data_IF_945739849037
#
_entry.id   IF_945739849037
#
_cell.length_a   1.000
_cell.length_b   1.000
_cell.length_c   1.000
_cell.angle_alpha   90.00
_cell.angle_beta   90.00
_cell.angle_gamma   90.00
#
_symmetry.space_group_name_H-M   'P 1'
#
loop_
_entity.id
_entity.type
_entity.pdbx_description
1 polymer ?
2 non-polymer ?
3 non-polymer ?
4 water ?
#
# COMPACT_ATOMS: atom_id res chain seq x y z
N UNK A 33 -21.92 23.21 8.44
CA UNK A 33 -23.29 22.92 8.83
C UNK A 33 -23.37 21.89 9.95
N UNK A 34 -24.32 22.07 10.85
CA UNK A 34 -24.59 21.06 11.88
C UNK A 34 -25.14 19.81 11.22
N UNK A 35 -25.91 20.00 10.16
CA UNK A 35 -26.57 18.90 9.47
C UNK A 35 -25.60 18.05 8.65
N UNK A 36 -24.59 18.69 8.07
CA UNK A 36 -23.58 17.96 7.30
C UNK A 36 -22.80 17.00 8.20
N UNK A 37 -22.45 17.47 9.39
CA UNK A 37 -21.70 16.66 10.34
C UNK A 37 -22.52 15.48 10.85
N UNK A 38 -23.83 15.71 11.02
CA UNK A 38 -24.73 14.66 11.47
C UNK A 38 -24.72 13.46 10.53
N UNK A 39 -24.76 13.76 9.23
CA UNK A 39 -24.81 12.73 8.20
C UNK A 39 -23.52 11.92 8.16
N UNK A 40 -22.38 12.62 8.17
CA UNK A 40 -21.08 11.96 8.15
C UNK A 40 -20.86 11.11 9.39
N UNK A 41 -21.24 11.64 10.55
CA UNK A 41 -21.14 10.91 11.80
C UNK A 41 -21.91 9.59 11.73
N UNK A 42 -23.15 9.67 11.26
CA UNK A 42 -23.99 8.50 11.11
C UNK A 42 -23.39 7.52 10.09
N UNK A 43 -22.86 8.08 9.00
CA UNK A 43 -22.32 7.28 7.92
C UNK A 43 -21.07 6.51 8.35
N UNK A 44 -20.22 7.16 9.16
CA UNK A 44 -19.05 6.50 9.73
C UNK A 44 -19.45 5.26 10.52
N UNK A 45 -20.32 5.47 11.50
CA UNK A 45 -20.71 4.42 12.42
C UNK A 45 -21.43 3.28 11.70
N UNK A 46 -22.24 3.63 10.71
CA UNK A 46 -23.00 2.64 9.96
C UNK A 46 -22.09 1.77 9.10
N UNK A 47 -21.14 2.39 8.42
CA UNK A 47 -20.22 1.65 7.55
C UNK A 47 -19.19 0.87 8.36
N UNK A 48 -18.75 1.44 9.48
CA UNK A 48 -17.90 0.71 10.40
C UNK A 48 -18.62 -0.56 10.82
N UNK A 49 -19.88 -0.42 11.18
CA UNK A 49 -20.71 -1.55 11.57
C UNK A 49 -21.12 -2.45 10.41
N UNK A 50 -21.80 -1.88 9.40
CA UNK A 50 -22.36 -2.69 8.31
C UNK A 50 -21.52 -2.83 7.03
N UNK A 51 -20.48 -2.01 6.88
CA UNK A 51 -19.78 -1.96 5.61
C UNK A 51 -20.52 -1.13 4.58
N UNK A 52 -19.79 -0.68 3.54
CA UNK A 52 -20.34 0.20 2.52
C UNK A 52 -21.63 -0.29 1.89
N UNK A 53 -21.56 -1.44 1.22
CA UNK A 53 -22.67 -1.99 0.44
C UNK A 53 -24.00 -2.02 1.19
N UNK A 54 -23.97 -2.50 2.43
CA UNK A 54 -25.19 -2.71 3.20
C UNK A 54 -25.69 -1.44 3.90
N UNK A 55 -24.97 -0.34 3.74
CA UNK A 55 -25.40 0.92 4.34
C UNK A 55 -26.25 1.72 3.36
N UNK A 56 -27.54 1.80 3.65
CA UNK A 56 -28.50 2.52 2.80
C UNK A 56 -28.49 4.01 3.07
N UNK A 57 -28.92 4.80 2.09
CA UNK A 57 -29.26 6.19 2.33
C UNK A 57 -30.37 6.22 3.38
N UNK A 58 -31.27 5.26 3.29
CA UNK A 58 -32.36 5.09 4.24
C UNK A 58 -31.84 4.86 5.66
N UNK A 59 -30.82 4.01 5.80
CA UNK A 59 -30.22 3.74 7.11
C UNK A 59 -29.64 5.01 7.70
N UNK A 60 -28.98 5.79 6.86
CA UNK A 60 -28.34 7.02 7.29
C UNK A 60 -29.38 8.00 7.85
N UNK A 61 -30.55 8.05 7.22
CA UNK A 61 -31.66 8.86 7.72
C UNK A 61 -32.09 8.39 9.10
N UNK A 62 -32.28 7.08 9.23
CA UNK A 62 -32.69 6.47 10.49
C UNK A 62 -31.77 6.88 11.63
N UNK A 63 -30.48 6.98 11.33
CA UNK A 63 -29.49 7.36 12.33
C UNK A 63 -29.42 8.86 12.60
N UNK A 64 -29.36 9.68 11.54
CA UNK A 64 -29.19 11.12 11.72
C UNK A 64 -30.48 11.94 11.73
N UNK A 65 -31.60 11.32 11.37
CA UNK A 65 -32.88 12.02 11.36
C UNK A 65 -33.17 12.85 10.11
N UNK A 66 -32.15 13.11 9.31
CA UNK A 66 -32.31 13.89 8.07
C UNK A 66 -32.90 13.04 6.95
N UNK A 67 -33.88 13.59 6.24
CA UNK A 67 -34.53 12.88 5.14
C UNK A 67 -33.57 12.64 3.97
N UNK A 68 -33.79 11.57 3.20
CA UNK A 68 -32.95 11.24 2.04
C UNK A 68 -32.76 12.41 1.09
N UNK A 69 -33.84 13.15 0.84
CA UNK A 69 -33.79 14.33 -0.03
C UNK A 69 -32.80 15.36 0.49
N UNK A 70 -32.72 15.49 1.81
CA UNK A 70 -31.77 16.41 2.42
C UNK A 70 -30.35 15.89 2.26
N UNK A 71 -30.18 14.58 2.41
CA UNK A 71 -28.88 13.94 2.23
C UNK A 71 -28.38 14.12 0.80
N UNK A 72 -29.22 13.75 -0.16
CA UNK A 72 -28.92 13.95 -1.57
C UNK A 72 -28.61 15.41 -1.89
N UNK A 73 -29.35 16.32 -1.26
CA UNK A 73 -29.18 17.74 -1.53
C UNK A 73 -27.79 18.23 -1.09
N UNK A 74 -27.25 17.62 -0.04
CA UNK A 74 -25.94 17.97 0.46
C UNK A 74 -24.82 17.32 -0.36
N UNK A 75 -24.75 15.99 -0.32
CA UNK A 75 -23.63 15.27 -0.96
C UNK A 75 -23.91 14.70 -2.35
N UNK A 76 -25.15 14.79 -2.81
CA UNK A 76 -25.49 14.45 -4.18
C UNK A 76 -25.77 12.98 -4.44
N UNK A 77 -25.21 12.12 -3.61
CA UNK A 77 -25.31 10.66 -3.77
C UNK A 77 -24.57 9.95 -2.66
N UNK A 78 -24.69 8.63 -2.64
CA UNK A 78 -24.04 7.80 -1.63
C UNK A 78 -22.52 7.88 -1.72
N UNK A 79 -21.99 7.86 -2.94
CA UNK A 79 -20.56 8.00 -3.15
C UNK A 79 -20.11 9.39 -2.76
N UNK A 80 -20.94 10.39 -3.04
CA UNK A 80 -20.66 11.76 -2.67
C UNK A 80 -20.57 11.93 -1.17
N UNK A 81 -21.34 11.12 -0.44
CA UNK A 81 -21.26 11.10 1.02
C UNK A 81 -19.95 10.48 1.44
N UNK A 82 -19.66 9.30 0.89
CA UNK A 82 -18.45 8.54 1.20
C UNK A 82 -17.19 9.39 1.03
N UNK A 83 -17.14 10.15 -0.07
CA UNK A 83 -16.05 11.05 -0.35
C UNK A 83 -15.86 12.07 0.78
N UNK A 84 -16.88 12.90 0.99
CA UNK A 84 -16.85 13.94 2.02
C UNK A 84 -16.53 13.37 3.40
N UNK A 85 -17.04 12.18 3.67
CA UNK A 85 -16.73 11.44 4.88
C UNK A 85 -15.24 11.15 4.97
N UNK A 86 -14.69 10.70 3.85
CA UNK A 86 -13.30 10.28 3.77
C UNK A 86 -12.37 11.49 3.81
N UNK A 87 -12.80 12.59 3.21
CA UNK A 87 -11.97 13.80 3.17
C UNK A 87 -11.78 14.42 4.54
N UNK A 88 -12.88 14.64 5.27
CA UNK A 88 -12.78 15.29 6.57
C UNK A 88 -12.05 14.38 7.56
N UNK A 89 -12.02 13.09 7.26
CA UNK A 89 -11.22 12.15 8.01
C UNK A 89 -9.74 12.44 7.80
N UNK A 90 -9.40 12.85 6.57
CA UNK A 90 -8.03 13.25 6.24
C UNK A 90 -7.67 14.55 6.94
N UNK A 91 -8.56 15.54 6.78
CA UNK A 91 -8.36 16.87 7.33
C UNK A 91 -8.05 16.82 8.83
N UNK A 92 -8.62 15.85 9.52
CA UNK A 92 -8.36 15.64 10.94
C UNK A 92 -7.05 14.90 11.18
N UNK A 93 -6.74 13.94 10.31
CA UNK A 93 -5.49 13.20 10.41
C UNK A 93 -4.31 14.14 10.26
N UNK A 94 -4.43 15.09 9.34
CA UNK A 94 -3.35 16.01 9.04
C UNK A 94 -3.23 17.12 10.07
N UNK A 95 -4.37 17.60 10.57
CA UNK A 95 -4.37 18.66 11.58
C UNK A 95 -3.75 18.19 12.89
N UNK A 96 -3.84 16.88 13.15
CA UNK A 96 -3.25 16.30 14.36
C UNK A 96 -1.74 16.24 14.25
N UNK A 97 -1.22 16.50 13.06
CA UNK A 97 0.22 16.62 12.83
C UNK A 97 0.59 18.06 12.48
N UNK A 98 1.46 18.69 13.29
CA UNK A 98 1.83 20.07 12.99
C UNK A 98 2.74 20.16 11.76
N UNK A 99 2.69 21.27 11.04
CA UNK A 99 3.64 21.51 9.97
C UNK A 99 4.98 21.87 10.64
N UNK A 100 6.01 22.11 9.84
CA UNK A 100 7.33 22.39 10.39
C UNK A 100 7.36 23.71 11.14
N UNK A 101 6.69 24.71 10.60
CA UNK A 101 6.67 26.02 11.24
C UNK A 101 5.78 26.00 12.47
N UNK A 102 4.84 25.07 12.50
CA UNK A 102 4.00 24.87 13.68
C UNK A 102 4.80 24.21 14.79
N UNK A 103 5.96 23.67 14.40
CA UNK A 103 7.11 23.51 15.31
C UNK A 103 6.66 22.82 16.65
N UNK A 104 6.99 23.22 17.90
CA UNK A 104 7.90 24.27 18.35
C UNK A 104 9.11 23.66 19.05
N UNK A 105 10.05 24.51 19.45
CA UNK A 105 11.33 24.06 19.96
C UNK A 105 12.43 24.34 18.96
N UNK A 106 13.68 24.46 19.45
CA UNK A 106 14.85 24.84 18.65
C UNK A 106 15.27 23.77 17.66
N UNK A 107 14.36 23.33 16.79
CA UNK A 107 14.61 22.21 15.89
C UNK A 107 15.10 21.06 16.77
N UNK A 108 14.18 20.49 17.56
CA UNK A 108 14.57 19.65 18.70
C UNK A 108 15.35 18.40 18.19
N UNK A 109 14.85 17.50 17.30
CA UNK A 109 13.74 17.53 16.32
C UNK A 109 14.04 18.57 15.16
N UNK A 110 13.14 19.19 14.35
CA UNK A 110 11.69 19.29 14.40
C UNK A 110 10.90 18.01 14.00
N UNK A 111 11.59 16.87 14.13
CA UNK A 111 10.97 15.53 14.28
C UNK A 111 9.88 15.32 15.39
N UNK A 112 10.27 15.12 16.68
CA UNK A 112 9.34 15.02 17.87
C UNK A 112 8.02 14.41 17.47
N UNK A 113 7.04 15.30 17.61
CA UNK A 113 5.67 15.16 17.18
C UNK A 113 5.59 14.51 15.81
N UNK A 114 6.16 15.19 14.82
CA UNK A 114 5.99 14.82 13.42
C UNK A 114 6.14 13.33 13.20
N UNK A 115 7.17 12.73 13.80
CA UNK A 115 7.22 11.27 13.82
C UNK A 115 6.32 10.70 14.93
N UNK A 116 6.38 11.26 16.13
CA UNK A 116 5.61 10.78 17.27
C UNK A 116 4.10 10.80 17.01
N UNK A 117 3.62 11.88 16.41
CA UNK A 117 2.21 11.98 16.02
C UNK A 117 1.90 10.92 14.97
N UNK A 118 2.66 10.94 13.89
CA UNK A 118 2.53 9.98 12.80
C UNK A 118 2.52 8.55 13.31
N UNK A 119 3.37 8.27 14.31
CA UNK A 119 3.40 6.97 14.97
C UNK A 119 2.08 6.68 15.69
N UNK A 120 1.65 7.61 16.53
CA UNK A 120 0.43 7.43 17.31
C UNK A 120 -0.80 7.52 16.43
N UNK A 121 -0.67 8.18 15.28
CA UNK A 121 -1.79 8.30 14.36
C UNK A 121 -1.94 7.06 13.50
N UNK A 122 -1.03 6.11 13.62
CA UNK A 122 -1.47 4.78 13.31
C UNK A 122 -1.58 4.09 14.66
N UNK A 123 -2.77 4.20 15.25
CA UNK A 123 -3.25 3.30 16.28
C UNK A 123 -4.73 3.15 16.04
N UNK A 124 -5.11 2.05 15.37
CA UNK A 124 -6.50 1.74 15.03
C UNK A 124 -7.38 2.99 14.84
N UNK A 125 -6.75 4.01 14.26
CA UNK A 125 -7.44 4.91 13.37
C UNK A 125 -6.67 4.90 12.05
N UNK A 126 -6.43 3.70 11.45
CA UNK A 126 -6.16 3.88 10.03
C UNK A 126 -7.46 4.27 9.38
N UNK A 127 -8.51 3.46 9.61
CA UNK A 127 -9.88 3.87 9.31
C UNK A 127 -9.88 4.47 7.92
N UNK A 128 -9.89 5.79 7.93
CA UNK A 128 -9.65 6.62 6.77
C UNK A 128 -8.53 6.11 5.85
N UNK A 129 -7.45 5.58 6.42
CA UNK A 129 -6.34 5.05 5.62
C UNK A 129 -6.78 3.88 4.74
N UNK A 130 -7.42 2.89 5.36
CA UNK A 130 -7.94 1.74 4.62
C UNK A 130 -8.89 2.19 3.52
N UNK A 131 -9.76 3.13 3.86
CA UNK A 131 -10.70 3.69 2.90
C UNK A 131 -9.95 4.36 1.74
N UNK A 132 -8.89 5.10 2.07
CA UNK A 132 -8.10 5.77 1.04
C UNK A 132 -7.51 4.78 0.05
N UNK A 133 -6.82 3.77 0.56
CA UNK A 133 -6.16 2.80 -0.30
C UNK A 133 -7.19 2.01 -1.11
N UNK A 134 -8.35 1.75 -0.52
CA UNK A 134 -9.44 1.12 -1.27
C UNK A 134 -9.90 2.01 -2.42
N UNK A 135 -10.19 3.26 -2.10
CA UNK A 135 -10.71 4.20 -3.09
C UNK A 135 -9.69 4.53 -4.18
N UNK A 136 -8.41 4.43 -3.84
CA UNK A 136 -7.36 4.77 -4.79
C UNK A 136 -7.29 3.76 -5.94
N UNK A 137 -7.71 2.54 -5.67
CA UNK A 137 -7.70 1.48 -6.66
C UNK A 137 -9.05 1.23 -7.32
N UNK A 138 -10.07 2.00 -6.92
CA UNK A 138 -11.41 1.82 -7.49
C UNK A 138 -11.44 2.22 -8.96
N UNK A 139 -12.14 1.41 -9.76
CA UNK A 139 -12.22 1.64 -11.20
C UNK A 139 -13.55 2.28 -11.58
N UNK A 140 -13.52 3.11 -12.62
CA UNK A 140 -14.67 3.90 -13.05
C UNK A 140 -15.16 4.78 -11.91
N UNK A 141 -14.23 5.50 -11.30
CA UNK A 141 -14.49 6.22 -10.07
C UNK A 141 -15.35 7.47 -10.24
N UNK A 142 -16.30 7.64 -9.34
CA UNK A 142 -17.10 8.86 -9.25
C UNK A 142 -16.17 10.07 -9.11
N UNK A 143 -16.44 11.12 -9.89
CA UNK A 143 -15.57 12.32 -9.96
C UNK A 143 -15.26 12.93 -8.59
N UNK A 144 -16.29 13.03 -7.75
CA UNK A 144 -16.13 13.61 -6.42
C UNK A 144 -15.13 12.80 -5.60
N UNK A 145 -15.16 11.48 -5.77
CA UNK A 145 -14.27 10.60 -5.03
C UNK A 145 -12.83 10.70 -5.53
N UNK A 146 -12.68 10.67 -6.85
CA UNK A 146 -11.36 10.76 -7.47
C UNK A 146 -10.66 12.05 -7.10
N UNK A 147 -11.44 13.13 -6.97
CA UNK A 147 -10.91 14.42 -6.59
C UNK A 147 -10.43 14.42 -5.14
N UNK A 148 -11.19 13.74 -4.28
CA UNK A 148 -10.84 13.68 -2.86
C UNK A 148 -9.59 12.85 -2.67
N UNK A 149 -9.53 11.71 -3.35
CA UNK A 149 -8.36 10.83 -3.30
C UNK A 149 -7.10 11.59 -3.72
N UNK A 150 -7.22 12.40 -4.77
CA UNK A 150 -6.08 13.16 -5.28
C UNK A 150 -5.64 14.24 -4.29
N UNK A 151 -6.59 14.94 -3.68
CA UNK A 151 -6.26 16.00 -2.74
C UNK A 151 -5.56 15.44 -1.50
N UNK A 152 -6.04 14.28 -1.03
CA UNK A 152 -5.45 13.64 0.15
C UNK A 152 -4.03 13.18 -0.13
N UNK A 153 -3.85 12.49 -1.26
CA UNK A 153 -2.53 12.01 -1.66
C UNK A 153 -1.55 13.16 -1.85
N UNK A 154 -1.98 14.20 -2.56
CA UNK A 154 -1.16 15.38 -2.77
C UNK A 154 -0.81 16.06 -1.46
N UNK A 155 -1.76 16.09 -0.54
CA UNK A 155 -1.53 16.72 0.76
C UNK A 155 -0.47 15.95 1.53
N UNK A 156 -0.63 14.63 1.58
CA UNK A 156 0.33 13.77 2.27
C UNK A 156 1.74 13.95 1.71
N UNK A 157 1.85 13.95 0.39
CA UNK A 157 3.13 14.18 -0.28
C UNK A 157 3.70 15.53 0.11
N UNK A 158 2.85 16.55 0.08
CA UNK A 158 3.25 17.91 0.42
C UNK A 158 3.76 18.00 1.86
N UNK A 159 3.13 17.26 2.77
CA UNK A 159 3.49 17.28 4.17
C UNK A 159 4.86 16.65 4.41
N UNK A 160 5.12 15.52 3.76
CA UNK A 160 6.42 14.89 3.84
C UNK A 160 7.50 15.81 3.25
N UNK A 161 7.15 16.47 2.15
CA UNK A 161 8.06 17.39 1.50
C UNK A 161 8.43 18.55 2.42
N UNK A 162 7.46 19.01 3.21
CA UNK A 162 7.69 20.11 4.15
C UNK A 162 8.75 19.74 5.19
N UNK A 163 8.65 18.54 5.74
CA UNK A 163 9.58 18.09 6.76
C UNK A 163 10.97 17.83 6.19
N UNK A 164 11.02 17.15 5.05
CA UNK A 164 12.26 16.63 4.50
C UNK A 164 13.23 17.72 4.02
N UNK A 165 12.70 18.84 3.53
CA UNK A 165 13.56 19.94 3.05
C UNK A 165 14.53 20.42 4.13
N UNK A 166 14.14 20.24 5.39
CA UNK A 166 14.96 20.70 6.51
C UNK A 166 16.05 19.70 6.88
N UNK A 167 16.07 18.55 6.23
CA UNK A 167 17.12 17.57 6.45
C UNK A 167 18.37 17.86 5.62
N UNK A 168 18.23 18.74 4.64
CA UNK A 168 19.35 19.08 3.76
C UNK A 168 20.17 20.25 4.29
N UNK A 169 21.49 20.25 3.99
CA UNK A 169 22.33 21.42 4.29
C UNK A 169 21.79 22.66 3.60
N UNK A 170 21.97 23.83 4.21
CA UNK A 170 21.41 25.06 3.68
C UNK A 170 22.14 25.56 2.43
N UNK A 171 23.36 25.08 2.22
CA UNK A 171 24.21 25.60 1.15
C UNK A 171 24.02 24.84 -0.16
N UNK A 172 23.05 23.93 -0.17
CA UNK A 172 22.68 23.22 -1.40
C UNK A 172 21.90 24.14 -2.32
N UNK A 173 22.33 24.26 -3.59
CA UNK A 173 21.60 25.06 -4.58
C UNK A 173 20.14 24.58 -4.72
N UNK A 174 19.18 25.51 -4.65
CA UNK A 174 17.74 25.23 -4.58
C UNK A 174 17.23 24.24 -5.64
N UNK A 175 17.69 24.38 -6.88
CA UNK A 175 17.27 23.49 -7.95
C UNK A 175 17.72 22.07 -7.68
N UNK A 176 18.97 21.92 -7.25
CA UNK A 176 19.52 20.63 -6.88
C UNK A 176 18.78 20.07 -5.68
N UNK A 177 18.42 20.95 -4.75
CA UNK A 177 17.68 20.56 -3.56
C UNK A 177 16.31 19.99 -3.94
N UNK A 178 15.64 20.65 -4.87
CA UNK A 178 14.31 20.24 -5.32
C UNK A 178 14.30 18.80 -5.81
N UNK A 179 15.35 18.42 -6.53
CA UNK A 179 15.46 17.07 -7.05
C UNK A 179 15.63 16.05 -5.93
N UNK A 180 16.55 16.35 -5.01
CA UNK A 180 16.84 15.45 -3.89
C UNK A 180 15.62 15.29 -3.00
N UNK A 181 15.01 16.42 -2.63
CA UNK A 181 13.83 16.44 -1.77
C UNK A 181 12.69 15.63 -2.38
N UNK A 182 12.47 15.80 -3.68
CA UNK A 182 11.39 15.10 -4.37
C UNK A 182 11.60 13.59 -4.34
N UNK A 183 12.85 13.16 -4.43
CA UNK A 183 13.15 11.74 -4.47
C UNK A 183 13.08 11.13 -3.07
N UNK A 184 13.49 11.88 -2.06
CA UNK A 184 13.39 11.43 -0.68
C UNK A 184 11.93 11.39 -0.25
N UNK A 185 11.15 12.35 -0.73
CA UNK A 185 9.73 12.44 -0.41
C UNK A 185 8.99 11.23 -0.94
N UNK A 186 9.20 10.93 -2.22
CA UNK A 186 8.61 9.76 -2.86
C UNK A 186 8.96 8.50 -2.09
N UNK A 187 10.21 8.43 -1.63
CA UNK A 187 10.70 7.28 -0.88
C UNK A 187 9.98 7.15 0.46
N UNK A 188 9.85 8.26 1.17
CA UNK A 188 9.22 8.28 2.49
C UNK A 188 7.74 7.92 2.40
N UNK A 189 7.06 8.51 1.41
CA UNK A 189 5.65 8.25 1.19
C UNK A 189 5.41 6.78 0.89
N UNK A 190 6.29 6.19 0.08
CA UNK A 190 6.22 4.77 -0.23
C UNK A 190 6.33 3.93 1.04
N UNK A 191 7.33 4.25 1.87
CA UNK A 191 7.56 3.52 3.10
C UNK A 191 6.37 3.66 4.04
N UNK A 192 5.83 4.87 4.13
CA UNK A 192 4.70 5.15 5.00
C UNK A 192 3.46 4.38 4.55
N UNK A 193 3.26 4.31 3.24
CA UNK A 193 2.19 3.48 2.68
C UNK A 193 2.36 2.03 3.10
N UNK A 194 3.60 1.56 3.04
CA UNK A 194 3.92 0.19 3.43
C UNK A 194 3.66 -0.09 4.89
N UNK A 195 3.78 0.94 5.73
CA UNK A 195 3.58 0.78 7.17
C UNK A 195 2.13 0.41 7.50
N UNK A 196 1.17 1.00 6.78
CA UNK A 196 -0.23 0.66 6.99
C UNK A 196 -0.46 -0.83 6.77
N UNK A 197 0.05 -1.33 5.64
CA UNK A 197 -0.17 -2.72 5.26
C UNK A 197 0.55 -3.68 6.20
N UNK A 198 1.74 -3.28 6.65
CA UNK A 198 2.46 -4.06 7.64
C UNK A 198 1.63 -4.21 8.91
N UNK A 199 1.03 -3.11 9.35
CA UNK A 199 0.19 -3.11 10.53
C UNK A 199 -1.11 -3.84 10.30
N UNK A 200 -1.57 -3.86 9.06
CA UNK A 200 -2.80 -4.58 8.70
C UNK A 200 -2.58 -6.07 8.54
N UNK A 201 -1.54 -6.45 7.77
CA UNK A 201 -1.25 -7.84 7.48
C UNK A 201 -0.43 -8.55 8.56
N UNK A 202 0.42 -7.80 9.25
CA UNK A 202 1.20 -8.35 10.35
C UNK A 202 1.07 -7.52 11.62
N UNK A 203 -0.16 -7.40 12.16
CA UNK A 203 -0.39 -6.52 13.31
C UNK A 203 0.37 -6.96 14.56
N UNK A 204 0.54 -8.27 14.70
CA UNK A 204 1.21 -8.84 15.87
C UNK A 204 2.68 -8.41 15.96
N UNK A 205 3.42 -8.62 14.87
CA UNK A 205 4.87 -8.45 14.89
C UNK A 205 5.36 -7.09 14.38
N UNK A 206 4.44 -6.20 14.03
CA UNK A 206 4.84 -4.91 13.46
C UNK A 206 5.01 -3.85 14.53
N UNK A 207 6.15 -3.16 14.50
CA UNK A 207 6.40 -2.03 15.38
C UNK A 207 6.40 -0.76 14.54
N UNK A 208 5.36 0.05 14.68
CA UNK A 208 5.17 1.22 13.83
C UNK A 208 6.23 2.28 14.10
N UNK A 209 6.47 2.54 15.38
CA UNK A 209 7.44 3.54 15.79
C UNK A 209 8.83 3.19 15.29
N UNK A 210 9.21 1.93 15.46
CA UNK A 210 10.51 1.45 15.04
C UNK A 210 10.72 1.62 13.53
N UNK A 211 9.67 1.36 12.76
CA UNK A 211 9.74 1.45 11.31
C UNK A 211 9.98 2.87 10.82
N UNK A 212 9.31 3.84 11.43
CA UNK A 212 9.49 5.23 11.06
C UNK A 212 10.84 5.72 11.53
N UNK A 213 11.40 5.05 12.52
CA UNK A 213 12.73 5.37 12.98
C UNK A 213 13.73 4.96 11.92
N UNK A 214 13.52 3.78 11.36
CA UNK A 214 14.39 3.29 10.29
C UNK A 214 14.24 4.17 9.05
N UNK A 215 13.07 4.75 8.86
CA UNK A 215 12.85 5.64 7.73
C UNK A 215 13.73 6.87 7.80
N UNK A 216 13.66 7.59 8.92
CA UNK A 216 14.43 8.82 9.07
C UNK A 216 15.92 8.52 9.04
N UNK A 217 16.29 7.35 9.58
CA UNK A 217 17.67 6.90 9.50
C UNK A 217 18.06 6.63 8.06
N UNK A 218 17.14 6.03 7.30
CA UNK A 218 17.39 5.74 5.90
C UNK A 218 17.51 7.02 5.10
N UNK A 219 16.63 7.98 5.38
CA UNK A 219 16.64 9.27 4.69
C UNK A 219 17.93 10.03 4.94
N UNK A 220 18.39 10.02 6.19
CA UNK A 220 19.62 10.70 6.55
C UNK A 220 20.82 10.08 5.88
N UNK A 221 20.74 8.76 5.64
CA UNK A 221 21.82 8.06 4.96
C UNK A 221 21.78 8.30 3.45
N UNK A 222 20.58 8.48 2.91
CA UNK A 222 20.41 8.64 1.47
C UNK A 222 20.76 10.05 0.98
N UNK A 223 20.74 11.02 1.88
CA UNK A 223 21.02 12.40 1.50
C UNK A 223 22.44 12.57 0.92
N UNK A 224 23.48 12.06 1.61
CA UNK A 224 24.80 12.16 0.98
C UNK A 224 24.88 11.43 -0.37
N UNK A 225 24.25 10.26 -0.44
CA UNK A 225 24.26 9.47 -1.65
C UNK A 225 23.63 10.21 -2.84
N UNK A 226 22.52 10.90 -2.58
CA UNK A 226 21.80 11.61 -3.63
C UNK A 226 22.58 12.80 -4.17
N UNK A 227 23.30 13.49 -3.30
CA UNK A 227 24.05 14.67 -3.70
C UNK A 227 25.32 14.30 -4.47
N UNK A 228 25.75 13.05 -4.35
CA UNK A 228 26.91 12.57 -5.09
C UNK A 228 26.66 12.60 -6.59
N UNK B 33 -7.93 -29.68 -15.10
CA UNK B 33 -6.52 -29.37 -15.38
C UNK B 33 -6.45 -28.30 -16.45
N UNK B 34 -6.66 -28.70 -17.70
CA UNK B 34 -6.75 -27.76 -18.80
C UNK B 34 -8.03 -26.92 -18.67
N UNK B 35 -9.01 -27.48 -17.97
CA UNK B 35 -10.28 -26.80 -17.76
C UNK B 35 -10.12 -25.61 -16.82
N UNK B 36 -9.36 -25.81 -15.75
CA UNK B 36 -9.08 -24.76 -14.78
C UNK B 36 -8.42 -23.57 -15.45
N UNK B 37 -7.46 -23.84 -16.33
CA UNK B 37 -6.71 -22.78 -16.99
C UNK B 37 -7.58 -21.93 -17.89
N UNK B 38 -8.44 -22.56 -18.68
CA UNK B 38 -9.29 -21.81 -19.61
C UNK B 38 -10.38 -21.02 -18.88
N UNK B 39 -10.72 -21.45 -17.67
CA UNK B 39 -11.69 -20.70 -16.86
C UNK B 39 -11.05 -19.42 -16.34
N UNK B 40 -9.83 -19.55 -15.81
CA UNK B 40 -9.10 -18.40 -15.28
C UNK B 40 -8.75 -17.41 -16.38
N UNK B 41 -8.30 -17.93 -17.52
CA UNK B 41 -7.98 -17.10 -18.68
C UNK B 41 -9.17 -16.24 -19.07
N UNK B 42 -10.33 -16.88 -19.20
CA UNK B 42 -11.56 -16.18 -19.53
C UNK B 42 -11.92 -15.18 -18.43
N UNK B 43 -11.69 -15.56 -17.18
CA UNK B 43 -12.04 -14.72 -16.05
C UNK B 43 -11.14 -13.48 -15.97
N UNK B 44 -9.86 -13.66 -16.27
CA UNK B 44 -8.92 -12.53 -16.37
C UNK B 44 -9.44 -11.49 -17.33
N UNK B 45 -9.54 -11.88 -18.60
CA UNK B 45 -9.97 -11.00 -19.68
C UNK B 45 -11.31 -10.35 -19.40
N UNK B 46 -12.23 -11.14 -18.87
CA UNK B 46 -13.55 -10.65 -18.54
C UNK B 46 -13.46 -9.66 -17.38
N UNK B 47 -12.52 -9.89 -16.48
CA UNK B 47 -12.32 -8.94 -15.39
C UNK B 47 -11.37 -7.80 -15.73
N UNK B 48 -10.59 -7.93 -16.80
CA UNK B 48 -9.82 -6.78 -17.29
C UNK B 48 -10.81 -5.76 -17.82
N UNK B 49 -11.67 -6.19 -18.74
CA UNK B 49 -12.83 -5.42 -19.15
C UNK B 49 -13.86 -5.51 -18.02
N UNK B 50 -14.97 -4.77 -18.07
CA UNK B 50 -16.23 -5.08 -17.33
C UNK B 50 -16.42 -4.93 -15.79
N UNK B 51 -15.36 -4.77 -15.00
CA UNK B 51 -15.48 -4.83 -13.54
C UNK B 51 -15.57 -6.26 -13.00
N UNK B 52 -15.22 -6.48 -11.74
CA UNK B 52 -15.47 -7.77 -11.07
C UNK B 52 -16.96 -7.97 -10.94
N UNK B 53 -17.62 -6.90 -10.50
CA UNK B 53 -19.04 -6.91 -10.21
C UNK B 53 -19.87 -7.36 -11.40
N UNK B 54 -19.51 -6.87 -12.59
CA UNK B 54 -20.34 -7.12 -13.76
C UNK B 54 -19.91 -8.38 -14.50
N UNK B 55 -18.93 -9.10 -13.97
CA UNK B 55 -18.54 -10.36 -14.59
C UNK B 55 -19.29 -11.52 -13.94
N UNK B 56 -20.27 -12.05 -14.66
CA UNK B 56 -21.06 -13.18 -14.18
C UNK B 56 -20.40 -14.53 -14.46
N UNK B 57 -20.76 -15.53 -13.66
CA UNK B 57 -20.42 -16.91 -13.95
C UNK B 57 -20.90 -17.26 -15.37
N UNK B 58 -22.05 -16.71 -15.73
CA UNK B 58 -22.62 -16.87 -17.06
C UNK B 58 -21.66 -16.38 -18.15
N UNK B 59 -21.13 -15.17 -17.98
CA UNK B 59 -20.18 -14.60 -18.93
C UNK B 59 -18.95 -15.48 -19.09
N UNK B 60 -18.47 -16.02 -17.97
CA UNK B 60 -17.30 -16.86 -17.97
C UNK B 60 -17.52 -18.10 -18.83
N UNK B 61 -18.73 -18.67 -18.76
CA UNK B 61 -19.10 -19.79 -19.61
C UNK B 61 -19.02 -19.43 -21.08
N UNK B 62 -19.67 -18.32 -21.42
CA UNK B 62 -19.71 -17.80 -22.78
C UNK B 62 -18.31 -17.72 -23.39
N UNK B 63 -17.34 -17.32 -22.56
CA UNK B 63 -15.96 -17.18 -23.02
C UNK B 63 -15.21 -18.51 -23.10
N UNK B 64 -15.30 -19.35 -22.07
CA UNK B 64 -14.52 -20.58 -22.04
C UNK B 64 -15.28 -21.84 -22.47
N UNK B 65 -16.57 -21.73 -22.71
CA UNK B 65 -17.38 -22.87 -23.15
C UNK B 65 -17.76 -23.89 -22.08
N UNK B 66 -17.23 -23.72 -20.87
CA UNK B 66 -17.55 -24.62 -19.77
C UNK B 66 -18.84 -24.19 -19.06
N UNK B 67 -19.71 -25.15 -18.77
CA UNK B 67 -20.99 -24.88 -18.10
C UNK B 67 -20.76 -24.35 -16.68
N UNK B 68 -21.70 -23.52 -16.19
CA UNK B 68 -21.63 -22.98 -14.83
C UNK B 68 -21.41 -24.05 -13.77
N UNK B 69 -22.10 -25.18 -13.91
CA UNK B 69 -21.99 -26.28 -12.97
C UNK B 69 -20.56 -26.81 -12.92
N UNK B 70 -19.89 -26.81 -14.06
CA UNK B 70 -18.49 -27.24 -14.13
C UNK B 70 -17.59 -26.21 -13.45
N UNK B 71 -17.92 -24.94 -13.62
CA UNK B 71 -17.16 -23.85 -13.01
C UNK B 71 -17.24 -23.94 -11.49
N UNK B 72 -18.45 -24.02 -10.97
CA UNK B 72 -18.68 -24.20 -9.54
C UNK B 72 -17.95 -25.44 -9.03
N UNK B 73 -18.08 -26.54 -9.76
CA UNK B 73 -17.48 -27.80 -9.34
C UNK B 73 -15.97 -27.66 -9.09
N UNK B 74 -15.33 -26.82 -9.88
CA UNK B 74 -13.90 -26.57 -9.72
C UNK B 74 -13.63 -25.58 -8.58
N UNK B 75 -14.09 -24.35 -8.73
CA UNK B 75 -13.74 -23.31 -7.76
C UNK B 75 -14.78 -23.01 -6.68
N UNK B 76 -15.97 -23.59 -6.80
CA UNK B 76 -16.96 -23.56 -5.72
C UNK B 76 -17.84 -22.32 -5.71
N UNK B 77 -17.32 -21.22 -6.26
CA UNK B 77 -18.03 -19.96 -6.28
C UNK B 77 -17.30 -18.94 -7.13
N UNK B 78 -17.88 -17.75 -7.25
CA UNK B 78 -17.30 -16.67 -8.04
C UNK B 78 -16.02 -16.13 -7.38
N UNK B 79 -16.10 -15.86 -6.09
CA UNK B 79 -14.93 -15.41 -5.34
C UNK B 79 -13.95 -16.56 -5.18
N UNK B 80 -14.43 -17.79 -5.32
CA UNK B 80 -13.58 -18.96 -5.34
C UNK B 80 -12.73 -18.97 -6.60
N UNK B 81 -13.30 -18.48 -7.69
CA UNK B 81 -12.58 -18.34 -8.95
C UNK B 81 -11.56 -17.21 -8.83
N UNK B 82 -12.03 -16.08 -8.31
CA UNK B 82 -11.22 -14.88 -8.12
C UNK B 82 -9.91 -15.18 -7.39
N UNK B 83 -10.01 -15.95 -6.32
CA UNK B 83 -8.86 -16.39 -5.55
C UNK B 83 -7.85 -17.12 -6.43
N UNK B 84 -8.27 -18.25 -6.98
CA UNK B 84 -7.43 -19.10 -7.82
C UNK B 84 -6.73 -18.31 -8.92
N UNK B 85 -7.46 -17.38 -9.52
CA UNK B 85 -6.91 -16.52 -10.57
C UNK B 85 -5.81 -15.62 -10.01
N UNK B 86 -6.06 -15.05 -8.85
CA UNK B 86 -5.11 -14.13 -8.23
C UNK B 86 -3.85 -14.86 -7.75
N UNK B 87 -4.03 -16.08 -7.25
CA UNK B 87 -2.90 -16.87 -6.82
C UNK B 87 -2.01 -17.24 -8.00
N UNK B 88 -2.63 -17.69 -9.09
CA UNK B 88 -1.88 -18.09 -10.28
C UNK B 88 -1.05 -16.93 -10.82
N UNK B 89 -1.59 -15.73 -10.74
CA UNK B 89 -0.88 -14.54 -11.16
C UNK B 89 0.33 -14.27 -10.29
N UNK B 90 0.22 -14.60 -9.00
CA UNK B 90 1.32 -14.42 -8.07
C UNK B 90 2.42 -15.46 -8.32
N UNK B 91 2.02 -16.70 -8.54
CA UNK B 91 2.96 -17.78 -8.81
C UNK B 91 3.80 -17.49 -10.04
N UNK B 92 3.19 -16.81 -11.01
CA UNK B 92 3.90 -16.42 -12.24
C UNK B 92 4.80 -15.21 -11.99
N UNK B 93 4.35 -14.31 -11.12
CA UNK B 93 5.15 -13.16 -10.73
C UNK B 93 6.40 -13.62 -9.99
N UNK B 94 6.23 -14.63 -9.15
CA UNK B 94 7.31 -15.11 -8.30
C UNK B 94 8.30 -15.99 -9.06
N UNK B 95 7.80 -16.79 -10.00
CA UNK B 95 8.67 -17.62 -10.83
C UNK B 95 9.51 -16.76 -11.76
N UNK B 96 8.99 -15.58 -12.11
CA UNK B 96 9.67 -14.65 -12.99
C UNK B 96 10.85 -13.99 -12.28
N UNK B 97 10.99 -14.26 -10.99
CA UNK B 97 12.15 -13.82 -10.24
C UNK B 97 12.85 -15.04 -9.65
N UNK B 98 14.19 -15.08 -9.74
CA UNK B 98 14.91 -16.22 -9.17
C UNK B 98 15.14 -16.11 -7.67
N UNK B 99 15.20 -17.27 -7.01
CA UNK B 99 15.68 -17.34 -5.63
C UNK B 99 17.17 -17.10 -5.65
N UNK B 100 17.75 -16.76 -4.51
CA UNK B 100 19.19 -16.53 -4.41
C UNK B 100 19.99 -17.74 -4.89
N UNK B 101 19.61 -18.93 -4.42
CA UNK B 101 20.35 -20.15 -4.73
C UNK B 101 20.30 -20.54 -6.21
N UNK B 102 19.20 -20.23 -6.88
CA UNK B 102 19.02 -20.61 -8.28
C UNK B 102 19.53 -19.53 -9.22
N UNK B 103 20.05 -18.46 -8.64
CA UNK B 103 20.40 -17.28 -9.42
C UNK B 103 21.80 -17.37 -10.05
N UNK B 104 21.89 -17.43 -11.37
CA UNK B 104 23.14 -17.14 -12.10
C UNK B 104 24.35 -17.99 -11.66
N UNK B 105 25.28 -17.29 -11.02
CA UNK B 105 26.58 -17.74 -10.55
C UNK B 105 26.82 -16.67 -9.51
N UNK B 106 27.87 -16.79 -8.70
CA UNK B 106 28.10 -15.60 -7.89
C UNK B 106 28.88 -14.33 -8.46
N UNK B 107 28.35 -13.44 -9.32
CA UNK B 107 29.01 -12.11 -9.58
C UNK B 107 28.29 -10.88 -8.93
N UNK B 108 26.99 -10.67 -9.18
CA UNK B 108 26.22 -9.43 -8.92
C UNK B 108 26.41 -8.64 -7.56
N UNK B 109 26.41 -9.25 -6.36
CA UNK B 109 26.56 -10.67 -6.06
C UNK B 109 25.52 -11.61 -6.71
N UNK B 110 24.28 -11.71 -6.21
CA UNK B 110 23.21 -12.19 -7.09
C UNK B 110 22.02 -11.21 -7.37
N UNK B 111 22.09 -9.97 -6.85
CA UNK B 111 20.92 -9.10 -6.69
C UNK B 111 20.41 -8.29 -7.90
N UNK B 112 21.32 -7.72 -8.69
CA UNK B 112 20.99 -6.65 -9.64
C UNK B 112 20.06 -7.05 -10.78
N UNK B 113 19.75 -8.33 -10.91
CA UNK B 113 18.65 -8.69 -11.79
C UNK B 113 17.47 -9.06 -10.89
N UNK B 114 17.69 -9.85 -9.84
CA UNK B 114 16.69 -9.97 -8.78
C UNK B 114 16.12 -8.58 -8.50
N UNK B 115 16.99 -7.57 -8.52
CA UNK B 115 16.56 -6.19 -8.68
C UNK B 115 15.77 -5.98 -9.97
N UNK B 116 16.40 -6.12 -11.13
CA UNK B 116 15.70 -5.75 -12.38
C UNK B 116 14.54 -6.68 -12.67
N UNK B 117 14.60 -7.93 -12.19
CA UNK B 117 13.44 -8.83 -12.28
C UNK B 117 12.28 -8.26 -11.46
N UNK B 118 12.61 -7.66 -10.34
CA UNK B 118 11.61 -7.01 -9.49
C UNK B 118 11.16 -5.75 -10.19
N UNK B 119 12.12 -5.04 -10.79
CA UNK B 119 11.86 -3.88 -11.63
C UNK B 119 11.19 -4.30 -12.93
N UNK B 120 11.62 -5.44 -13.50
CA UNK B 120 10.99 -5.97 -14.72
C UNK B 120 9.48 -6.05 -14.58
N UNK B 121 9.05 -6.48 -13.41
CA UNK B 121 7.65 -6.83 -13.19
C UNK B 121 6.83 -5.64 -12.69
N UNK B 122 7.43 -4.46 -12.68
CA UNK B 122 6.66 -3.21 -12.69
C UNK B 122 7.14 -2.22 -13.79
N UNK B 123 6.38 -2.00 -14.88
CA UNK B 123 5.35 -2.85 -15.54
C UNK B 123 3.92 -2.91 -14.94
N UNK B 124 3.72 -2.42 -13.72
CA UNK B 124 2.39 -2.08 -13.19
C UNK B 124 1.26 -3.11 -13.40
N UNK B 125 1.27 -4.21 -12.65
CA UNK B 125 0.20 -5.22 -12.72
C UNK B 125 -1.08 -4.80 -11.95
N UNK B 126 -2.16 -5.62 -11.95
CA UNK B 126 -2.49 -7.01 -12.29
C UNK B 126 -2.69 -7.39 -13.77
N UNK B 127 -2.49 -8.65 -14.18
CA UNK B 127 -1.83 -9.75 -13.43
C UNK B 127 -2.37 -10.01 -12.01
N UNK B 128 -1.58 -9.71 -10.98
CA UNK B 128 -2.09 -9.81 -9.60
C UNK B 128 -2.15 -8.48 -8.79
N UNK B 129 -1.05 -7.73 -8.67
CA UNK B 129 -0.84 -6.77 -7.56
C UNK B 129 -2.00 -5.87 -7.08
N UNK B 130 -2.74 -5.22 -7.97
CA UNK B 130 -3.83 -4.36 -7.52
C UNK B 130 -4.92 -5.18 -6.83
N UNK B 131 -5.19 -6.37 -7.37
CA UNK B 131 -6.14 -7.28 -6.75
C UNK B 131 -5.69 -7.65 -5.35
N UNK B 132 -4.40 -7.89 -5.16
CA UNK B 132 -3.89 -8.28 -3.85
C UNK B 132 -4.21 -7.23 -2.78
N UNK B 133 -3.89 -5.98 -3.08
CA UNK B 133 -4.10 -4.92 -2.11
C UNK B 133 -5.59 -4.70 -1.87
N UNK B 134 -6.40 -4.80 -2.92
CA UNK B 134 -7.85 -4.74 -2.79
C UNK B 134 -8.37 -5.85 -1.89
N UNK B 135 -7.98 -7.08 -2.19
CA UNK B 135 -8.44 -8.24 -1.44
C UNK B 135 -7.94 -8.23 0.01
N UNK B 136 -6.74 -7.69 0.22
CA UNK B 136 -6.14 -7.66 1.55
C UNK B 136 -6.94 -6.78 2.50
N UNK B 137 -7.60 -5.77 1.95
CA UNK B 137 -8.43 -4.87 2.75
C UNK B 137 -9.93 -5.18 2.70
N UNK B 138 -10.32 -6.24 1.98
CA UNK B 138 -11.72 -6.65 1.92
C UNK B 138 -12.20 -7.17 3.27
N UNK B 139 -13.45 -6.88 3.61
CA UNK B 139 -14.01 -7.29 4.90
C UNK B 139 -14.97 -8.47 4.76
N UNK B 140 -14.94 -9.36 5.75
CA UNK B 140 -15.78 -10.56 5.78
C UNK B 140 -15.73 -11.31 4.47
N UNK B 141 -14.52 -11.46 3.92
CA UNK B 141 -14.41 -11.73 2.50
C UNK B 141 -14.79 -13.16 2.08
N UNK B 142 -13.95 -14.13 2.41
CA UNK B 142 -14.15 -15.52 2.01
C UNK B 142 -12.94 -16.32 2.47
N UNK B 143 -13.18 -17.53 3.01
CA UNK B 143 -12.08 -18.36 3.54
C UNK B 143 -11.00 -18.63 2.50
N UNK B 144 -11.41 -18.99 1.28
CA UNK B 144 -10.47 -19.34 0.22
C UNK B 144 -9.65 -18.13 -0.23
N UNK B 145 -10.26 -16.95 -0.17
CA UNK B 145 -9.57 -15.74 -0.60
C UNK B 145 -8.57 -15.26 0.44
N UNK B 146 -8.99 -15.27 1.70
CA UNK B 146 -8.11 -14.87 2.81
C UNK B 146 -6.86 -15.74 2.85
N UNK B 147 -7.03 -17.02 2.50
CA UNK B 147 -5.91 -17.96 2.48
C UNK B 147 -4.93 -17.62 1.38
N UNK B 148 -5.45 -17.25 0.22
CA UNK B 148 -4.61 -16.89 -0.92
C UNK B 148 -3.82 -15.62 -0.61
N UNK B 149 -4.51 -14.61 -0.09
CA UNK B 149 -3.88 -13.36 0.32
C UNK B 149 -2.75 -13.62 1.32
N UNK B 150 -3.00 -14.51 2.26
CA UNK B 150 -2.02 -14.84 3.30
C UNK B 150 -0.80 -15.54 2.71
N UNK B 151 -1.03 -16.48 1.80
CA UNK B 151 0.06 -17.22 1.17
C UNK B 151 0.91 -16.32 0.28
N UNK B 152 0.25 -15.42 -0.46
CA UNK B 152 0.96 -14.52 -1.36
C UNK B 152 1.83 -13.52 -0.58
N UNK B 153 1.27 -12.95 0.47
CA UNK B 153 1.98 -12.02 1.33
C UNK B 153 3.18 -12.68 2.00
N UNK B 154 2.96 -13.85 2.60
CA UNK B 154 4.02 -14.60 3.27
C UNK B 154 5.13 -14.99 2.31
N UNK B 155 4.75 -15.35 1.09
CA UNK B 155 5.72 -15.73 0.07
C UNK B 155 6.61 -14.55 -0.27
N UNK B 156 5.98 -13.40 -0.49
CA UNK B 156 6.70 -12.17 -0.83
C UNK B 156 7.65 -11.78 0.30
N UNK B 157 7.20 -11.90 1.53
CA UNK B 157 8.04 -11.65 2.69
C UNK B 157 9.21 -12.63 2.71
N UNK B 158 8.90 -13.90 2.46
CA UNK B 158 9.91 -14.95 2.42
C UNK B 158 10.95 -14.68 1.34
N UNK B 159 10.50 -14.17 0.20
CA UNK B 159 11.40 -13.90 -0.92
C UNK B 159 12.37 -12.77 -0.61
N UNK B 160 11.87 -11.69 -0.01
CA UNK B 160 12.73 -10.58 0.39
C UNK B 160 13.73 -11.03 1.46
N UNK B 161 13.27 -11.82 2.41
CA UNK B 161 14.12 -12.32 3.48
C UNK B 161 15.25 -13.19 2.92
N UNK B 162 14.93 -13.98 1.90
CA UNK B 162 15.93 -14.84 1.25
C UNK B 162 17.06 -14.02 0.66
N UNK B 163 16.72 -12.91 0.03
CA UNK B 163 17.72 -12.04 -0.59
C UNK B 163 18.55 -11.30 0.44
N UNK B 164 17.89 -10.80 1.49
CA UNK B 164 18.51 -9.89 2.44
C UNK B 164 19.54 -10.56 3.36
N UNK B 165 19.37 -11.85 3.64
CA UNK B 165 20.30 -12.57 4.51
C UNK B 165 21.74 -12.47 4.02
N UNK B 166 21.92 -12.35 2.71
CA UNK B 166 23.25 -12.31 2.12
C UNK B 166 23.84 -10.90 2.11
N UNK B 167 23.08 -9.93 2.59
CA UNK B 167 23.59 -8.57 2.74
C UNK B 167 24.38 -8.43 4.05
N UNK B 168 24.19 -9.38 4.95
CA UNK B 168 24.85 -9.34 6.26
C UNK B 168 26.22 -10.00 6.23
N UNK B 169 27.16 -9.51 7.05
CA UNK B 169 28.47 -10.14 7.23
C UNK B 169 28.32 -11.58 7.71
N UNK B 170 29.27 -12.43 7.36
CA UNK B 170 29.21 -13.85 7.68
C UNK B 170 29.31 -14.15 9.16
N UNK B 171 30.00 -13.28 9.91
CA UNK B 171 30.36 -13.57 11.29
C UNK B 171 29.33 -13.12 12.32
N UNK B 172 28.19 -12.63 11.84
CA UNK B 172 27.10 -12.25 12.74
C UNK B 172 26.45 -13.50 13.34
N UNK B 173 26.36 -13.54 14.68
CA UNK B 173 25.67 -14.65 15.36
C UNK B 173 24.25 -14.82 14.83
N UNK B 174 23.88 -16.05 14.43
CA UNK B 174 22.63 -16.37 13.74
C UNK B 174 21.38 -15.79 14.37
N UNK B 175 21.27 -15.87 15.70
CA UNK B 175 20.12 -15.34 16.40
C UNK B 175 20.01 -13.83 16.23
N UNK B 176 21.16 -13.16 16.25
CA UNK B 176 21.21 -11.71 16.09
C UNK B 176 20.93 -11.34 14.64
N UNK B 177 21.41 -12.18 13.72
CA UNK B 177 21.15 -12.00 12.31
C UNK B 177 19.65 -12.04 12.04
N UNK B 178 18.99 -13.01 12.68
CA UNK B 178 17.56 -13.22 12.49
C UNK B 178 16.74 -11.98 12.85
N UNK B 179 17.14 -11.28 13.90
CA UNK B 179 16.45 -10.06 14.29
C UNK B 179 16.66 -8.96 13.24
N UNK B 180 17.90 -8.81 12.80
CA UNK B 180 18.25 -7.77 11.84
C UNK B 180 17.60 -8.01 10.48
N UNK B 181 17.70 -9.25 9.99
CA UNK B 181 17.11 -9.62 8.71
C UNK B 181 15.60 -9.38 8.71
N UNK B 182 14.95 -9.70 9.84
CA UNK B 182 13.52 -9.53 9.97
C UNK B 182 13.11 -8.08 9.85
N UNK B 183 13.88 -7.19 10.48
CA UNK B 183 13.55 -5.78 10.49
C UNK B 183 13.81 -5.15 9.13
N UNK B 184 14.89 -5.57 8.48
CA UNK B 184 15.22 -5.11 7.13
C UNK B 184 14.16 -5.60 6.14
N UNK B 185 13.69 -6.83 6.34
CA UNK B 185 12.69 -7.42 5.46
C UNK B 185 11.37 -6.66 5.54
N UNK B 186 10.92 -6.40 6.76
CA UNK B 186 9.70 -5.62 6.97
C UNK B 186 9.82 -4.26 6.31
N UNK B 187 11.00 -3.66 6.41
CA UNK B 187 11.27 -2.38 5.80
C UNK B 187 11.19 -2.47 4.28
N UNK B 188 11.82 -3.49 3.71
CA UNK B 188 11.87 -3.67 2.26
C UNK B 188 10.47 -3.90 1.69
N UNK B 189 9.72 -4.80 2.33
CA UNK B 189 8.37 -5.12 1.91
C UNK B 189 7.47 -3.90 1.95
N UNK B 190 7.65 -3.07 2.98
CA UNK B 190 6.91 -1.82 3.10
C UNK B 190 7.21 -0.90 1.92
N UNK B 191 8.49 -0.70 1.63
CA UNK B 191 8.91 0.14 0.54
C UNK B 191 8.36 -0.38 -0.79
N UNK B 192 8.46 -1.69 -1.00
CA UNK B 192 7.99 -2.30 -2.23
C UNK B 192 6.48 -2.14 -2.39
N UNK B 193 5.75 -2.19 -1.27
CA UNK B 193 4.32 -1.93 -1.30
C UNK B 193 4.05 -0.51 -1.78
N UNK B 194 4.79 0.45 -1.23
CA UNK B 194 4.63 1.84 -1.58
C UNK B 194 4.99 2.13 -3.02
N UNK B 195 5.93 1.35 -3.57
CA UNK B 195 6.35 1.51 -4.95
C UNK B 195 5.18 1.30 -5.89
N UNK B 196 4.32 0.34 -5.57
CA UNK B 196 3.14 0.11 -6.39
C UNK B 196 2.25 1.35 -6.44
N UNK B 197 1.95 1.89 -5.27
CA UNK B 197 1.03 3.03 -5.18
C UNK B 197 1.62 4.28 -5.80
N UNK B 198 2.94 4.42 -5.72
CA UNK B 198 3.63 5.53 -6.37
C UNK B 198 3.40 5.45 -7.87
N UNK B 199 3.58 4.26 -8.43
CA UNK B 199 3.35 4.04 -9.85
C UNK B 199 1.90 4.17 -10.24
N UNK B 200 1.00 3.88 -9.30
CA UNK B 200 -0.43 4.00 -9.57
C UNK B 200 -0.92 5.45 -9.47
N UNK B 201 -0.56 6.12 -8.38
CA UNK B 201 -1.00 7.50 -8.13
C UNK B 201 -0.16 8.56 -8.83
N UNK B 202 1.12 8.26 -9.04
CA UNK B 202 2.01 9.18 -9.75
C UNK B 202 2.75 8.48 -10.88
N UNK B 203 2.01 7.98 -11.88
CA UNK B 203 2.65 7.20 -12.95
C UNK B 203 3.63 8.01 -13.80
N UNK B 204 3.30 9.29 -14.03
CA UNK B 204 4.14 10.16 -14.84
C UNK B 204 5.56 10.29 -14.27
N UNK B 205 5.63 10.68 -13.00
CA UNK B 205 6.88 11.09 -12.39
C UNK B 205 7.61 10.01 -11.59
N UNK B 206 7.08 8.79 -11.57
CA UNK B 206 7.68 7.72 -10.77
C UNK B 206 8.67 6.87 -11.56
N UNK B 207 9.90 6.81 -11.07
CA UNK B 207 10.91 5.93 -11.65
C UNK B 207 11.06 4.70 -10.77
N UNK B 208 10.55 3.56 -11.24
CA UNK B 208 10.50 2.34 -10.43
C UNK B 208 11.89 1.78 -10.16
N UNK B 209 12.74 1.79 -11.19
CA UNK B 209 14.10 1.31 -11.07
C UNK B 209 14.88 2.11 -10.04
N UNK B 210 14.76 3.43 -10.12
CA UNK B 210 15.47 4.33 -9.23
C UNK B 210 15.08 4.09 -7.77
N UNK B 211 13.79 3.83 -7.55
CA UNK B 211 13.28 3.61 -6.20
C UNK B 211 13.84 2.37 -5.53
N UNK B 212 13.94 1.28 -6.29
CA UNK B 212 14.47 0.03 -5.76
C UNK B 212 15.98 0.11 -5.56
N UNK B 213 16.62 1.03 -6.28
CA UNK B 213 18.03 1.29 -6.08
C UNK B 213 18.22 2.02 -4.75
N UNK B 214 17.32 2.94 -4.45
CA UNK B 214 17.36 3.66 -3.18
C UNK B 214 17.05 2.72 -2.01
N UNK B 215 16.21 1.73 -2.26
CA UNK B 215 15.90 0.74 -1.23
C UNK B 215 17.16 -0.06 -0.88
N UNK B 216 17.84 -0.54 -1.91
CA UNK B 216 19.07 -1.29 -1.71
C UNK B 216 20.11 -0.45 -0.96
N UNK B 217 20.26 0.81 -1.39
CA UNK B 217 21.18 1.73 -0.74
C UNK B 217 20.76 2.00 0.71
N UNK B 218 19.46 2.09 0.94
CA UNK B 218 18.95 2.32 2.29
C UNK B 218 19.22 1.12 3.18
N UNK B 219 19.05 -0.09 2.62
CA UNK B 219 19.26 -1.31 3.37
C UNK B 219 20.73 -1.48 3.76
N UNK B 220 21.62 -1.12 2.84
CA UNK B 220 23.06 -1.22 3.11
C UNK B 220 23.47 -0.23 4.20
N UNK B 221 22.78 0.91 4.24
CA UNK B 221 23.06 1.91 5.26
C UNK B 221 22.53 1.49 6.62
N UNK B 222 21.39 0.81 6.63
CA UNK B 222 20.73 0.43 7.87
C UNK B 222 21.38 -0.76 8.56
N UNK B 223 22.16 -1.55 7.83
CA UNK B 223 22.75 -2.76 8.40
C UNK B 223 23.73 -2.45 9.55
N UNK B 224 24.71 -1.54 9.33
CA UNK B 224 25.54 -1.21 10.49
C UNK B 224 24.74 -0.58 11.64
N UNK B 225 23.78 0.28 11.30
CA UNK B 225 22.94 0.93 12.30
C UNK B 225 22.23 -0.10 13.17
N UNK B 226 21.73 -1.16 12.55
CA UNK B 226 20.99 -2.20 13.26
C UNK B 226 21.89 -3.08 14.13
N UNK B 227 23.11 -3.31 13.66
CA UNK B 227 24.03 -4.21 14.36
C UNK B 227 24.62 -3.59 15.63
N UNK B 228 24.72 -2.28 15.67
CA UNK B 228 25.29 -1.62 16.85
C UNK B 228 24.21 -1.36 17.89
N UNK B 229 22.96 -1.56 17.50
CA UNK B 229 21.82 -1.45 18.40
C UNK B 229 21.34 -2.79 18.95
N UNK B 230 22.03 -3.87 18.56
CA UNK B 230 21.49 -5.24 18.58
C UNK B 230 19.98 -5.28 18.36
X LIG C 1 -16.16 -0.71 4.01
X LIG C 1 -15.74 -0.29 2.69
X LIG C 1 -16.78 0.41 4.72
X LIG C 1 -17.11 -1.83 3.89
X LIG C 1 -15.01 -1.16 4.79
X LIG D 1 -1.55 8.50 1.77
X LIG D 1 -0.11 8.51 1.63
X LIG D 1 -2.14 9.34 0.72
X LIG D 1 -2.02 7.12 1.62
X LIG D 1 -1.94 9.02 3.08
X LIG E 1 -34.79 16.50 6.64
X LIG F 1 -36.66 11.25 9.66
X LIG G 1 -11.61 -5.58 -10.99
X LIG G 1 -10.25 -5.94 -11.38
X LIG G 1 -11.97 -4.29 -11.56
X LIG G 1 -12.52 -6.60 -11.51
X LIG G 1 -11.72 -5.52 -9.53
X LIG H 1 2.88 -8.29 -1.45
X LIG H 1 3.51 -8.30 -2.77
X LIG H 1 2.30 -6.97 -1.17
X LIG H 1 3.86 -8.59 -0.40
X LIG H 1 1.83 -9.30 -1.43
X LIG I 1 12.65 -10.29 -4.25
X LIG I 1 12.88 -10.55 -5.67
X LIG I 1 13.57 -9.24 -3.81
X LIG I 1 12.90 -11.50 -3.49
X LIG I 1 11.26 -9.88 -4.06
X LIG J 1 31.36 -11.47 5.44
#
# INVERSE_FOLDING_TARGET
>A
XGSSHHHHHHSSGLVPRGSHXGVPAKKKQQQGERSRESILDATERLMATKGYAATSISDIRDACGLAPSSIYWHFGSKEGVLAAMMERGAQRFFAAIPTWDEAHGPVEQRSERQLTELVSLQSQHPDFLRLFYLLSMERSQDPAVAAVVRRVRNTAIARFRDSITHLLPSDIPPGKADLVVAELTAFAVALSDGVYFAGHLEPDTTDVERMYRRLRQALEALIPVLLEET
>B
XGSSHHHHHHSSGLVPRGSHXGVPAKKKQQQGERSRESILDATERLMATKGYAATSISDIRDACGLAPSSIYWHFGSKEGVLAAMMERGAQRFFAAIPTWDEAHGPVEQRSERQLTELVSLQSQHPDFLRLFYLLSMERSQDPAVAAVVRRVRNTAIARFRDSITHLLPSDIPPGKADLVVAELTAFAVALSDGVYFAGHLEPDTTDVERMYRRLRQALEALIPVLLEET
>C hetero
1 SO4 S O1 O2 O3 O4
>D hetero
1 SO4 S O1 O2 O3 O4
>E hetero
1 NA NA
>F hetero
1 NA NA
>G hetero
1 SO4 S O1 O2 O3 O4
>H hetero
1 SO4 S O1 O2 O3 O4
>I hetero
1 SO4 S O1 O2 O3 O4
>J hetero
1 NA NA
#
